data_IF_546101335977
#
_entry.id   IF_546101335977
#
_cell.length_a   1.000
_cell.length_b   1.000
_cell.length_c   1.000
_cell.angle_alpha   90.00
_cell.angle_beta   90.00
_cell.angle_gamma   90.00
#
_symmetry.space_group_name_H-M   'P 1'
#
loop_
_entity.id
_entity.type
_entity.pdbx_description
1 polymer ?
#
# COMPACT_ATOMS: atom_id res chain seq x y z
N UNK A 1 64.14 15.73 5.24
CA UNK A 1 63.54 16.39 6.91
C UNK A 1 61.88 15.41 6.78
N UNK A 2 61.27 14.93 7.84
CA UNK A 2 61.63 15.31 9.38
C UNK A 2 59.67 16.21 9.12
N UNK A 3 59.02 15.49 10.22
CA UNK A 3 58.78 15.20 11.43
C UNK A 3 58.73 16.57 12.25
N UNK A 4 57.37 16.67 13.08
CA UNK A 4 56.48 16.03 13.95
C UNK A 4 55.04 16.80 13.98
N UNK A 5 54.12 16.66 14.37
CA UNK A 5 52.82 15.24 15.13
C UNK A 5 52.53 15.37 16.47
N UNK A 6 51.79 15.92 16.72
CA UNK A 6 50.86 16.02 18.10
C UNK A 6 49.60 16.30 17.89
N UNK A 7 48.24 15.98 18.45
CA UNK A 7 47.86 15.68 19.80
C UNK A 7 48.16 17.19 21.11
N UNK A 8 47.07 16.46 22.26
CA UNK A 8 46.55 17.34 23.29
C UNK A 8 45.35 18.47 22.53
N UNK A 9 44.36 17.83 23.47
CA UNK A 9 43.65 18.57 24.62
C UNK A 9 43.82 19.91 25.31
N UNK A 10 43.08 20.72 25.88
CA UNK A 10 42.03 20.36 26.84
C UNK A 10 40.71 21.07 27.00
N UNK A 11 40.32 21.59 27.75
CA UNK A 11 38.75 21.60 28.75
C UNK A 11 37.78 22.52 28.68
N UNK A 12 36.53 22.13 29.57
CA UNK A 12 36.12 23.02 30.36
C UNK A 12 34.77 23.98 30.05
N UNK A 13 33.66 24.53 30.78
CA UNK A 13 32.80 24.97 30.96
C UNK A 13 31.38 24.56 30.39
N UNK A 14 30.75 23.60 31.54
CA UNK A 14 30.23 24.26 32.65
C UNK A 14 28.64 25.25 32.17
N UNK A 15 27.46 24.60 33.01
CA UNK A 15 26.85 23.80 33.72
C UNK A 15 25.34 23.46 33.81
N UNK A 16 24.88 22.51 34.04
CA UNK A 16 24.55 22.34 35.96
C UNK A 16 23.29 21.90 36.19
N UNK A 17 22.69 21.38 37.02
CA UNK A 17 21.27 20.58 37.01
C UNK A 17 20.34 21.30 37.13
N UNK A 18 19.21 20.22 37.85
CA UNK A 18 18.09 20.61 38.20
C UNK A 18 17.04 19.51 38.96
N UNK A 19 16.61 19.22 40.27
CA UNK A 19 16.80 17.81 41.01
C UNK A 19 15.31 17.25 41.33
N UNK A 20 15.39 16.43 41.94
CA UNK A 20 14.70 15.92 43.12
C UNK A 20 14.89 16.73 44.28
N UNK A 21 13.74 16.52 45.47
CA UNK A 21 12.75 16.13 45.88
C UNK A 21 11.71 16.70 46.19
N UNK A 22 10.05 15.87 46.75
CA UNK A 22 9.44 16.48 47.59
C UNK A 22 9.26 15.06 48.64
N UNK A 23 8.63 15.18 49.72
CA UNK A 23 8.35 13.86 50.71
C UNK A 23 7.51 14.45 52.00
N UNK A 24 7.53 13.49 52.90
CA UNK A 24 6.25 13.44 53.86
C UNK A 24 4.69 13.47 53.42
N UNK A 25 3.94 12.72 54.28
CA UNK A 25 3.81 12.34 55.56
C UNK A 25 2.39 12.85 55.95
N UNK A 26 2.33 12.10 57.02
CA UNK A 26 2.27 11.14 58.13
C UNK A 26 1.25 10.62 59.08
N UNK A 27 1.42 9.61 60.19
CA UNK A 27 0.74 9.42 60.98
C UNK A 27 -1.18 9.07 60.96
N UNK A 28 -1.13 7.41 61.22
CA UNK A 28 -1.19 6.93 62.21
C UNK A 28 -2.01 7.10 63.13
N UNK A 29 -2.82 5.95 63.46
CA UNK A 29 -3.61 6.07 65.25
C UNK A 29 -4.80 4.90 64.66
N UNK A 30 -4.27 3.89 66.61
CA UNK A 30 -5.23 2.89 66.37
C UNK A 30 -5.93 3.00 68.04
N UNK A 31 -6.84 3.05 68.60
CA UNK A 31 -7.48 1.63 69.47
C UNK A 31 -8.31 0.63 69.22
N UNK A 32 -8.18 -0.30 69.91
CA UNK A 32 -8.67 -1.20 70.62
C UNK A 32 -10.02 -0.72 71.47
N UNK A 33 -10.56 -1.97 71.30
CA UNK A 33 -10.64 -3.05 71.62
C UNK A 33 -11.46 -3.42 72.77
N UNK A 34 -12.65 -4.09 73.16
CA UNK A 34 -13.41 -4.94 74.10
C UNK A 34 -14.38 -5.80 73.59
N UNK A 35 -14.48 -6.61 74.61
CA UNK A 35 -15.53 -8.08 74.64
C UNK A 35 -16.52 -7.78 75.30
N UNK A 36 -17.67 -8.38 75.43
CA UNK A 36 -18.01 -9.59 75.73
C UNK A 36 -18.73 -10.72 75.13
N UNK A 37 -19.01 -12.19 75.13
CA UNK A 37 -20.47 -12.66 74.54
C UNK A 37 -21.19 -12.75 76.26
N UNK A 38 -22.53 -12.83 76.35
CA UNK A 38 -23.04 -14.64 76.44
C UNK A 38 -24.01 -15.46 75.87
N UNK A 39 -23.91 -16.28 75.90
CA UNK A 39 -24.78 -17.36 75.47
C UNK A 39 -25.96 -17.48 76.17
N UNK A 40 -27.15 -17.48 75.36
CA UNK A 40 -28.57 -18.06 75.82
C UNK A 40 -29.11 -18.70 74.53
N UNK A 41 -29.63 -19.91 74.92
CA UNK A 41 -30.74 -20.69 74.00
C UNK A 41 -31.84 -21.31 74.46
N UNK A 42 -32.89 -20.82 73.93
CA UNK A 42 -34.30 -21.09 74.24
C UNK A 42 -35.08 -21.73 72.84
N UNK A 43 -36.57 -22.69 73.16
CA UNK A 43 -37.00 -23.34 72.09
C UNK A 43 -38.35 -23.17 72.18
N UNK A 44 -38.79 -22.81 70.91
CA UNK A 44 -40.00 -23.04 70.56
C UNK A 44 -40.30 -22.69 68.91
N UNK A 45 -41.06 -23.73 67.88
CA UNK A 45 -41.88 -24.49 68.98
C UNK A 45 -41.64 -25.60 67.78
N UNK A 46 -42.00 -26.96 67.81
CA UNK A 46 -42.36 -27.34 66.91
C UNK A 46 -44.30 -28.21 66.31
N UNK A 47 -44.61 -28.08 65.44
CA UNK A 47 -45.75 -28.61 65.01
C UNK A 47 -46.03 -28.78 63.64
N UNK A 48 -46.27 -30.49 63.43
CA UNK A 48 -46.39 -31.24 62.31
C UNK A 48 -46.96 -30.66 61.55
N UNK A 49 -47.02 -31.00 60.16
CA UNK A 49 -47.75 -30.43 58.82
C UNK A 49 -48.98 -30.53 58.46
N UNK A 50 -49.37 -30.11 57.13
CA UNK A 50 -50.02 -29.67 56.70
C UNK A 50 -50.52 -30.44 55.35
N UNK A 51 -51.36 -31.07 54.12
CA UNK A 51 -51.44 -31.48 52.89
C UNK A 51 -50.87 -30.87 51.90
N UNK A 52 -50.23 -31.55 50.81
CA UNK A 52 -49.62 -30.95 49.43
C UNK A 52 -51.20 -30.17 48.72
N UNK A 53 -51.32 -29.40 48.00
CA UNK A 53 -51.84 -28.89 46.66
C UNK A 53 -51.01 -28.57 45.68
N UNK A 54 -51.79 -29.09 44.41
CA UNK A 54 -50.93 -28.84 43.31
C UNK A 54 -51.17 -27.42 42.22
N UNK A 55 -50.21 -27.40 41.54
CA UNK A 55 -50.36 -26.88 39.91
C UNK A 55 -50.13 -25.41 39.76
N UNK A 56 -48.98 -25.16 40.59
CA UNK A 56 -48.21 -23.71 39.68
C UNK A 56 -47.71 -24.06 38.84
N UNK A 57 -47.50 -23.57 37.48
CA UNK A 57 -46.43 -23.72 36.56
C UNK A 57 -45.40 -23.24 36.37
N UNK A 58 -44.41 -23.80 37.41
CA UNK A 58 -43.03 -23.79 37.31
C UNK A 58 -42.06 -22.75 36.06
N UNK A 59 -42.24 -21.40 36.01
CA UNK A 59 -41.88 -20.97 34.89
C UNK A 59 -40.34 -20.84 35.18
N UNK A 60 -39.59 -21.52 34.38
CA UNK A 60 -38.10 -22.05 35.15
C UNK A 60 -37.27 -20.78 35.24
N UNK A 61 -36.20 -21.20 35.81
CA UNK A 61 -35.77 -20.00 36.17
C UNK A 61 -34.04 -20.00 35.46
N UNK A 62 -34.37 -20.51 34.58
CA UNK A 62 -33.07 -21.03 33.27
C UNK A 62 -33.48 -19.81 32.47
N UNK A 63 -34.50 -19.10 32.08
CA UNK A 63 -34.94 -18.00 31.26
C UNK A 63 -34.01 -16.71 31.35
N UNK A 64 -33.46 -15.90 32.53
CA UNK A 64 -32.52 -15.05 33.01
C UNK A 64 -30.93 -15.08 32.30
N UNK A 65 -30.84 -16.38 32.52
CA UNK A 65 -29.16 -16.67 31.92
C UNK A 65 -29.18 -16.34 30.38
N UNK A 66 -30.69 -16.78 29.64
CA UNK A 66 -30.67 -17.11 28.20
C UNK A 66 -30.78 -15.50 27.42
N UNK A 67 -31.73 -14.56 28.60
CA UNK A 67 -31.76 -13.42 27.89
C UNK A 67 -30.96 -12.48 28.08
N UNK A 68 -29.44 -13.07 28.78
CA UNK A 68 -28.10 -11.94 29.34
C UNK A 68 -27.33 -12.34 28.47
N UNK A 69 -27.62 -13.83 28.18
CA UNK A 69 -26.42 -14.39 26.65
C UNK A 69 -27.04 -13.43 25.09
N UNK A 70 -27.80 -13.43 25.42
CA UNK A 70 -28.45 -12.76 23.88
C UNK A 70 -28.63 -11.36 24.08
N UNK A 71 -28.75 -10.70 25.25
CA UNK A 71 -28.27 -9.25 25.32
C UNK A 71 -26.89 -8.97 25.02
N UNK A 72 -26.22 -9.59 25.55
CA UNK A 72 -24.33 -9.53 25.18
C UNK A 72 -24.31 -10.12 23.86
N UNK A 73 -24.88 -11.13 23.62
CA UNK A 73 -24.70 -11.70 21.74
C UNK A 73 -25.51 -10.32 20.78
N UNK A 74 -26.17 -9.51 21.26
CA UNK A 74 -26.84 -8.56 20.56
C UNK A 74 -26.16 -7.31 20.55
N UNK A 75 -25.34 -6.93 21.80
CA UNK A 75 -24.36 -5.38 22.14
C UNK A 75 -23.08 -5.76 20.92
N UNK A 76 -22.71 -7.48 21.35
CA UNK A 76 -21.43 -7.58 20.61
C UNK A 76 -21.65 -7.41 18.70
N UNK A 77 -22.51 -7.86 18.63
CA UNK A 77 -23.24 -8.38 17.27
C UNK A 77 -23.33 -6.41 16.88
N UNK A 78 -23.95 -5.84 17.80
CA UNK A 78 -24.36 -4.52 17.45
C UNK A 78 -22.44 -3.57 17.44
N UNK A 79 -21.94 -3.31 18.31
CA UNK A 79 -20.42 -2.94 18.19
C UNK A 79 -19.56 -3.41 16.75
N UNK A 80 -19.90 -4.88 16.71
CA UNK A 80 -19.12 -5.39 15.00
C UNK A 80 -19.84 -4.42 14.23
N UNK A 81 -21.32 -4.41 13.76
CA UNK A 81 -21.51 -3.80 12.70
C UNK A 81 -21.19 -2.15 12.67
N UNK A 82 -21.73 -1.58 13.69
CA UNK A 82 -21.01 -0.14 13.95
C UNK A 82 -20.09 0.07 13.33
N UNK A 83 -18.66 -1.10 13.95
CA UNK A 83 -17.25 -0.77 13.48
C UNK A 83 -17.14 -0.99 12.00
N UNK A 84 -17.85 -2.31 11.26
CA UNK A 84 -17.74 -2.16 10.12
C UNK A 84 -18.45 -1.02 9.28
N UNK A 85 -19.13 -0.54 9.90
CA UNK A 85 -20.07 0.49 9.02
C UNK A 85 -18.99 1.41 8.99
N UNK A 86 -18.47 1.95 9.91
CA UNK A 86 -17.34 3.31 10.57
C UNK A 86 -16.24 2.50 9.54
N UNK A 87 -15.65 1.23 9.46
CA UNK A 87 -14.33 0.94 8.56
C UNK A 87 -14.59 1.37 7.08
N UNK A 88 -16.41 0.73 6.50
CA UNK A 88 -16.23 0.85 5.37
C UNK A 88 -16.11 2.20 4.65
N UNK A 89 -17.05 2.90 5.85
CA UNK A 89 -17.07 4.46 5.53
C UNK A 89 -15.44 5.16 5.20
N UNK A 90 -15.02 5.00 6.18
CA UNK A 90 -13.27 5.23 6.40
C UNK A 90 -12.71 4.82 5.20
N UNK A 91 -12.64 3.35 4.75
CA UNK A 91 -11.96 2.54 3.97
C UNK A 91 -12.59 3.26 2.00
N UNK A 92 -13.98 3.75 2.00
CA UNK A 92 -14.10 4.05 1.16
C UNK A 92 -14.05 5.21 0.45
N UNK A 93 -14.13 6.26 1.86
CA UNK A 93 -13.40 7.76 1.52
C UNK A 93 -11.74 7.93 1.17
N UNK A 94 -10.77 7.10 2.13
CA UNK A 94 -9.47 6.91 1.74
C UNK A 94 -9.61 6.37 0.07
N UNK A 95 -10.32 5.58 -0.65
CA UNK A 95 -10.14 4.60 -1.72
C UNK A 95 -10.61 5.54 -2.33
N UNK A 96 -11.58 6.85 -2.72
CA UNK A 96 -12.13 7.82 -3.23
C UNK A 96 -11.31 9.09 -3.51
N UNK A 97 -10.42 9.35 -2.23
CA UNK A 97 -9.60 10.20 -2.10
C UNK A 97 -8.44 9.82 -2.86
N UNK A 98 -7.65 8.30 -2.55
CA UNK A 98 -6.77 7.93 -3.18
C UNK A 98 -7.44 7.78 -5.14
N UNK A 99 -7.77 7.52 -5.69
CA UNK A 99 -8.12 7.30 -6.99
C UNK A 99 -8.33 8.53 -7.42
N UNK A 100 -9.08 9.80 -6.65
CA UNK A 100 -9.31 10.71 -7.26
C UNK A 100 -7.78 11.26 -7.54
N UNK A 101 -7.32 11.42 -6.21
CA UNK A 101 -6.03 12.40 -6.79
C UNK A 101 -4.85 11.69 -7.47
N UNK A 102 -4.90 10.39 -7.80
CA UNK A 102 -3.73 9.72 -9.14
C UNK A 102 -4.83 9.72 -10.11
N UNK A 103 -5.88 10.02 -10.39
CA UNK A 103 -6.22 10.82 -11.46
C UNK A 103 -5.87 12.00 -12.10
N UNK A 104 -6.30 12.98 -10.91
CA UNK A 104 -5.82 14.35 -11.13
C UNK A 104 -4.44 14.58 -11.54
N UNK A 105 -3.40 13.24 -11.04
CA UNK A 105 -2.18 13.86 -11.38
C UNK A 105 -1.70 12.95 -12.53
N UNK A 106 -2.31 12.07 -12.91
CA UNK A 106 -1.97 11.52 -14.66
C UNK A 106 -3.06 12.38 -15.65
N UNK A 107 -3.78 12.99 -15.22
CA UNK A 107 -4.54 14.39 -15.85
C UNK A 107 -3.39 15.35 -16.44
N UNK A 108 -3.22 15.77 -15.07
CA UNK A 108 -2.14 16.84 -15.38
C UNK A 108 -0.58 16.25 -16.03
N UNK A 109 -0.03 15.33 -16.25
CA UNK A 109 1.21 15.04 -16.64
C UNK A 109 0.48 14.61 -18.01
N UNK A 110 -0.56 14.02 -18.37
CA UNK A 110 -0.92 13.55 -19.83
C UNK A 110 -1.30 15.27 -20.62
N UNK A 111 -2.14 16.19 -20.31
CA UNK A 111 -2.14 17.72 -20.56
C UNK A 111 -0.64 18.09 -20.81
N UNK A 112 0.30 18.42 -20.05
CA UNK A 112 1.72 18.48 -19.80
C UNK A 112 2.57 17.92 -21.05
N UNK A 113 2.15 16.96 -21.35
CA UNK A 113 2.44 15.83 -22.47
C UNK A 113 1.96 16.49 -24.00
N UNK A 114 0.89 16.60 -23.89
CA UNK A 114 -0.03 17.82 -24.76
C UNK A 114 0.33 18.76 -25.37
N UNK A 115 0.81 19.15 -24.21
CA UNK A 115 1.47 20.80 -24.39
C UNK A 115 2.69 20.73 -25.02
N UNK A 116 3.32 19.83 -24.45
CA UNK A 116 4.89 19.58 -24.93
C UNK A 116 4.90 19.05 -26.60
N UNK A 117 3.65 18.16 -26.79
CA UNK A 117 3.48 18.05 -28.32
C UNK A 117 2.58 18.26 -29.77
N UNK A 118 1.74 19.33 -28.75
CA UNK A 118 0.66 19.82 -30.20
C UNK A 118 -0.20 19.39 -29.83
N UNK A 119 -1.39 19.57 -29.73
CA UNK A 119 -2.56 19.59 -30.02
C UNK A 119 -3.14 18.61 -31.29
N UNK A 120 -2.34 18.86 -32.13
CA UNK A 120 -2.63 17.74 -33.52
C UNK A 120 -2.67 16.38 -32.69
N UNK A 121 -3.73 15.48 -33.28
CA UNK A 121 -4.18 14.13 -33.15
C UNK A 121 -3.01 13.85 -34.27
N UNK A 122 -3.27 13.70 -35.65
CA UNK A 122 -1.86 13.18 -36.30
C UNK A 122 -0.20 13.18 -36.09
N UNK A 123 0.24 14.45 -35.72
CA UNK A 123 1.33 14.51 -34.48
C UNK A 123 1.53 13.56 -33.64
N UNK A 124 0.23 13.37 -32.12
CA UNK A 124 0.03 13.06 -31.06
C UNK A 124 0.67 11.10 -31.85
N UNK A 125 -0.59 10.66 -32.46
CA UNK A 125 -0.90 9.40 -32.66
C UNK A 125 0.06 8.81 -33.48
N UNK A 126 0.46 9.62 -34.47
CA UNK A 126 1.98 8.98 -35.92
C UNK A 126 3.46 9.56 -35.13
N UNK A 127 3.50 10.92 -35.08
CA UNK A 127 5.14 11.22 -34.58
C UNK A 127 5.43 10.83 -33.61
N UNK A 128 4.56 11.19 -32.21
CA UNK A 128 5.18 10.83 -30.73
C UNK A 128 5.07 9.59 -30.72
N UNK A 129 3.97 8.59 -30.92
CA UNK A 129 4.00 7.20 -30.94
C UNK A 129 5.28 6.40 -31.69
N UNK A 130 5.63 7.03 -33.20
CA UNK A 130 6.38 6.14 -33.39
C UNK A 130 7.61 6.82 -32.88
N UNK A 131 7.91 7.62 -32.32
CA UNK A 131 9.24 8.28 -31.62
C UNK A 131 9.55 7.40 -30.13
N UNK A 132 8.13 7.07 -29.23
CA UNK A 132 8.49 6.79 -28.48
C UNK A 132 9.02 5.35 -29.17
N UNK A 133 8.19 4.36 -29.66
CA UNK A 133 8.47 3.23 -29.92
C UNK A 133 10.28 3.39 -30.49
N UNK A 134 10.36 3.82 -31.61
CA UNK A 134 11.63 3.85 -31.61
C UNK A 134 12.50 3.92 -30.21
N UNK A 135 12.18 5.18 -29.70
CA UNK A 135 13.55 4.70 -28.78
C UNK A 135 13.29 4.40 -27.60
N UNK A 136 12.25 3.27 -27.11
CA UNK A 136 12.04 2.20 -26.45
C UNK A 136 12.36 0.70 -27.11
N UNK A 137 12.80 0.71 -28.36
CA UNK A 137 13.55 0.05 -29.26
C UNK A 137 15.60 0.09 -28.79
N UNK A 138 15.34 1.38 -29.50
CA UNK A 138 16.38 1.57 -29.61
C UNK A 138 17.45 2.00 -28.19
N UNK A 139 16.48 1.62 -27.03
CA UNK A 139 17.03 2.11 -25.87
C UNK A 139 17.50 0.96 -24.75
N UNK A 140 16.47 -0.18 -25.27
CA UNK A 140 16.62 -1.38 -24.28
C UNK A 140 17.78 -2.59 -25.71
N UNK A 141 17.27 -2.53 -26.81
CA UNK A 141 17.97 -2.91 -28.12
C UNK A 141 19.64 -2.85 -27.75
N UNK A 142 19.62 -1.17 -27.61
CA UNK A 142 20.95 -0.62 -27.89
C UNK A 142 21.79 -1.06 -26.23
N UNK A 143 21.01 -1.19 -25.68
CA UNK A 143 21.86 -1.54 -24.11
C UNK A 143 22.53 -3.22 -24.67
N UNK A 144 21.84 -4.33 -24.80
CA UNK A 144 21.95 -5.25 -25.50
C UNK A 144 23.14 -5.29 -26.13
N UNK A 145 23.35 -4.80 -27.30
CA UNK A 145 24.02 -4.14 -28.62
C UNK A 145 24.99 -4.52 -28.27
N UNK A 146 25.52 -2.80 -27.06
CA UNK A 146 26.69 -2.72 -26.76
C UNK A 146 27.24 -3.46 -26.18
N UNK A 147 26.59 -4.43 -24.76
CA UNK A 147 27.03 -5.79 -24.15
C UNK A 147 27.70 -6.44 -25.58
N UNK A 148 27.01 -6.95 -26.33
CA UNK A 148 27.27 -7.82 -27.25
C UNK A 148 28.93 -7.00 -28.08
N UNK A 149 28.61 -6.43 -28.28
CA UNK A 149 29.99 -5.35 -28.67
C UNK A 149 30.83 -5.25 -27.64
N UNK A 150 30.84 -5.13 -26.87
CA UNK A 150 32.16 -4.94 -25.39
C UNK A 150 32.51 -6.26 -24.67
N UNK A 151 31.86 -7.46 -25.05
CA UNK A 151 32.15 -8.67 -24.67
C UNK A 151 32.84 -9.03 -22.97
N UNK A 152 32.46 -7.53 -21.93
CA UNK A 152 32.73 -8.20 -20.94
C UNK A 152 31.55 -7.53 -19.99
N UNK A 153 31.44 -8.07 -18.34
CA UNK A 153 32.51 -8.84 -18.03
C UNK A 153 32.59 -10.27 -17.83
N UNK A 154 33.67 -10.91 -17.52
CA UNK A 154 33.22 -12.57 -17.80
C UNK A 154 32.14 -12.91 -17.17
N UNK A 155 31.44 -12.41 -15.54
CA UNK A 155 30.86 -13.19 -15.36
C UNK A 155 29.12 -13.27 -16.43
N UNK A 156 28.76 -12.84 -16.73
CA UNK A 156 27.95 -12.52 -17.98
C UNK A 156 27.80 -13.86 -19.12
N UNK A 157 29.18 -13.76 -19.35
CA UNK A 157 29.11 -14.95 -20.08
C UNK A 157 28.62 -15.94 -19.50
N UNK A 158 28.63 -16.26 -18.51
CA UNK A 158 28.06 -17.97 -17.82
C UNK A 158 26.46 -17.69 -17.97
N UNK A 159 26.23 -16.89 -19.11
CA UNK A 159 24.48 -16.95 -18.58
C UNK A 159 23.95 -16.54 -20.36
N UNK A 160 25.41 -16.52 -21.51
CA UNK A 160 24.60 -16.27 -22.73
C UNK A 160 23.90 -17.59 -23.18
N UNK A 161 22.72 -17.26 -24.22
CA UNK A 161 22.00 -18.48 -24.43
C UNK A 161 22.56 -19.36 -25.71
N UNK A 162 23.86 -18.89 -26.13
CA UNK A 162 24.54 -19.57 -27.38
C UNK A 162 26.17 -19.06 -27.22
N UNK A 163 26.81 -20.04 -26.83
CA UNK A 163 28.16 -19.73 -26.39
C UNK A 163 28.98 -19.79 -27.64
N UNK A 164 30.07 -19.00 -27.94
CA UNK A 164 31.01 -19.33 -29.03
C UNK A 164 30.41 -18.81 -30.99
N UNK A 165 29.10 -18.36 -30.33
CA UNK A 165 28.97 -18.04 -31.37
C UNK A 165 29.20 -16.54 -32.12
N UNK A 166 29.67 -16.40 -33.24
CA UNK A 166 29.72 -15.12 -34.24
C UNK A 166 30.94 -14.40 -32.71
N UNK A 167 31.37 -14.34 -32.07
CA UNK A 167 32.51 -13.71 -31.14
C UNK A 167 34.09 -13.68 -32.11
N UNK A 168 34.86 -12.34 -32.26
CA UNK A 168 33.80 -11.09 -31.42
C UNK A 168 32.92 -10.87 -32.49
N UNK A 169 31.73 -9.75 -32.61
CA UNK A 169 30.63 -9.40 -33.06
C UNK A 169 31.36 -8.29 -34.39
N UNK A 170 30.93 -9.00 -35.57
CA UNK A 170 31.56 -8.14 -36.76
C UNK A 170 31.04 -6.91 -36.92
N UNK A 171 31.35 -5.79 -36.81
CA UNK A 171 30.52 -4.07 -36.86
C UNK A 171 30.12 -4.06 -38.70
N UNK A 172 30.76 -4.74 -39.49
CA UNK A 172 30.75 -4.93 -41.09
C UNK A 172 28.66 -5.24 -41.19
N UNK A 173 28.60 -6.50 -40.53
CA UNK A 173 27.78 -6.85 -40.49
C UNK A 173 26.48 -6.31 -39.81
N UNK A 174 26.84 -6.17 -38.05
CA UNK A 174 26.36 -5.49 -37.21
C UNK A 174 25.66 -3.93 -38.33
N UNK A 175 26.40 -3.18 -38.78
CA UNK A 175 26.09 -1.42 -39.50
C UNK A 175 25.37 -2.21 -40.55
N UNK A 176 25.06 -3.14 -41.59
CA UNK A 176 24.37 -3.57 -42.02
C UNK A 176 22.50 -4.14 -41.60
N UNK A 177 23.03 -4.53 -40.83
CA UNK A 177 21.51 -5.14 -39.94
C UNK A 177 20.58 -3.80 -39.31
N UNK A 178 21.61 -2.86 -38.59
CA UNK A 178 21.10 -1.24 -38.42
C UNK A 178 20.59 -0.39 -39.25
N UNK A 179 21.31 -0.47 -40.34
CA UNK A 179 20.67 0.28 -41.13
C UNK A 179 19.16 -0.76 -41.88
N UNK A 180 19.35 -1.71 -42.11
CA UNK A 180 17.91 -2.80 -43.04
C UNK A 180 17.02 -2.59 -41.51
N UNK A 181 16.77 -2.24 -40.43
CA UNK A 181 16.68 -1.95 -38.81
C UNK A 181 15.54 -0.56 -39.53
N UNK A 182 16.78 0.62 -39.38
CA UNK A 182 16.00 2.03 -39.35
C UNK A 182 15.57 1.35 -40.75
N UNK A 183 16.00 1.03 -41.96
CA UNK A 183 15.09 1.07 -43.36
C UNK A 183 13.81 0.71 -43.36
N UNK A 184 13.46 -0.58 -42.18
CA UNK A 184 12.14 -1.08 -42.12
C UNK A 184 11.70 -0.68 -40.85
N UNK A 185 11.86 0.16 -40.12
CA UNK A 185 11.11 1.52 -39.59
C UNK A 185 11.17 2.75 -39.80
N UNK A 186 11.69 2.86 -40.79
CA UNK A 186 11.06 4.21 -41.91
C UNK A 186 10.10 4.04 -43.14
N UNK A 187 10.66 3.35 -43.64
CA UNK A 187 9.69 2.90 -45.17
C UNK A 187 8.28 1.31 -44.80
N UNK A 188 8.50 1.10 -43.70
CA UNK A 188 7.29 -0.14 -43.18
C UNK A 188 6.78 0.69 -42.27
N UNK A 189 7.31 1.00 -40.99
CA UNK A 189 6.53 1.52 -39.84
C UNK A 189 5.63 2.89 -39.63
N UNK A 190 6.31 4.31 -40.66
CA UNK A 190 5.80 5.45 -40.58
C UNK A 190 4.41 5.23 -41.66
N UNK A 191 4.74 4.58 -42.96
CA UNK A 191 3.25 4.40 -43.78
C UNK A 191 2.00 3.44 -43.03
N UNK A 192 2.52 2.44 -42.24
CA UNK A 192 1.49 1.95 -41.42
C UNK A 192 1.12 2.35 -40.02
N UNK A 193 1.77 2.99 -39.50
CA UNK A 193 0.92 4.28 -38.45
C UNK A 193 0.41 5.30 -38.73
N UNK A 194 0.53 6.23 -39.99
CA UNK A 194 -0.63 6.28 -41.03
C UNK A 194 -1.79 5.80 -41.39
N UNK A 195 -1.42 4.83 -41.60
CA UNK A 195 -2.62 3.43 -42.10
C UNK A 195 -3.64 3.41 -41.07
N UNK A 196 -2.80 3.09 -39.45
CA UNK A 196 -3.78 2.65 -38.07
C UNK A 196 -4.22 4.31 -38.03
N UNK A 197 -3.18 5.28 -38.33
CA UNK A 197 -4.14 6.78 -37.71
C UNK A 197 -5.51 6.80 -38.36
N UNK A 198 -5.24 6.58 -39.74
CA UNK A 198 -6.62 7.01 -40.59
C UNK A 198 -7.68 6.01 -40.31
N UNK A 199 -7.62 4.38 -39.57
CA UNK A 199 -8.74 3.75 -39.59
C UNK A 199 -8.90 3.84 -38.49
N UNK A 200 -8.21 4.62 -37.39
CA UNK A 200 -8.95 5.17 -36.07
C UNK A 200 -9.37 5.96 -35.97
N UNK A 201 -9.46 7.15 -37.12
CA UNK A 201 -10.04 8.33 -37.49
C UNK A 201 -11.42 8.19 -38.07
N UNK A 202 -10.95 6.54 -38.78
CA UNK A 202 -12.45 6.44 -39.65
C UNK A 202 -13.42 5.71 -38.33
N UNK A 203 -12.90 4.97 -37.12
CA UNK A 203 -13.94 4.68 -36.33
C UNK A 203 -14.26 5.30 -35.54
N UNK A 204 -13.70 6.96 -35.46
CA UNK A 204 -13.64 8.24 -34.23
C UNK A 204 -12.63 7.94 -33.24
N UNK A 205 -12.35 9.37 -33.31
CA UNK A 205 -11.76 9.78 -32.28
C UNK A 205 -12.10 10.00 -30.95
N UNK A 206 -12.32 10.10 -29.88
CA UNK A 206 -12.34 10.34 -28.54
C UNK A 206 -11.65 11.46 -28.76
N UNK A 207 -11.93 12.43 -27.27
CA UNK A 207 -10.72 13.90 -27.23
C UNK A 207 -9.85 13.00 -26.70
N UNK A 208 -8.42 13.76 -26.91
CA UNK A 208 -7.12 13.55 -26.76
C UNK A 208 -6.68 13.90 -25.32
N UNK A 209 -7.60 15.04 -24.83
CA UNK A 209 -7.26 15.67 -23.13
C UNK A 209 -7.94 14.52 -21.90
N UNK A 210 -8.62 13.90 -22.60
CA UNK A 210 -9.73 13.00 -21.45
C UNK A 210 -9.27 11.81 -21.39
N UNK A 211 -8.63 11.37 -19.78
CA UNK A 211 -8.43 9.92 -19.84
C UNK A 211 -9.15 9.46 -18.91
N UNK A 212 -9.49 8.24 -19.24
CA UNK A 212 -10.07 6.90 -18.24
C UNK A 212 -9.79 7.27 -17.31
N UNK A 213 -10.88 7.22 -16.23
CA UNK A 213 -10.44 7.46 -14.42
C UNK A 213 -9.72 5.83 -14.38
N UNK A 214 -9.13 6.51 -13.32
CA UNK A 214 -7.68 5.64 -12.89
C UNK A 214 -8.04 4.44 -12.45
N UNK A 215 -9.34 4.15 -11.39
CA UNK A 215 -10.08 2.63 -11.53
C UNK A 215 -10.23 2.43 -12.96
N UNK A 216 -10.81 2.58 -13.61
CA UNK A 216 -10.76 1.65 -15.12
C UNK A 216 -9.59 1.64 -15.85
N UNK A 217 -8.74 2.07 -15.92
CA UNK A 217 -7.60 1.68 -16.22
C UNK A 217 -7.12 0.89 -15.65
N UNK A 218 -7.21 0.74 -14.20
CA UNK A 218 -6.40 -0.83 -13.28
C UNK A 218 -8.01 -1.70 -13.76
N UNK A 219 -8.88 -1.19 -14.14
CA UNK A 219 -9.53 -2.85 -14.05
C UNK A 219 -9.45 -3.11 -15.81
N UNK A 220 -9.18 -2.21 -16.64
CA UNK A 220 -8.94 -2.53 -18.41
C UNK A 220 -7.02 -3.73 -18.23
N UNK A 221 -6.76 -2.91 -17.28
CA UNK A 221 -4.94 -3.78 -17.26
C UNK A 221 -5.16 -4.76 -16.34
N UNK A 222 -6.11 -5.59 -15.98
CA UNK A 222 -6.42 -6.80 -15.08
C UNK A 222 -7.19 -7.96 -15.76
N UNK A 223 -7.40 -7.72 -16.80
CA UNK A 223 -7.92 -9.05 -17.53
C UNK A 223 -7.16 -8.99 -19.19
#
# INVERSE_FOLDING_TARGET
>A
MMVTGAILDDPDGSGSPSPAPSSCGSTSSTPKREHPSPTEQEISVGKPPAKPTPNEPGLDPQNPRLLSSLYNFLVIVSIFLVGFAAFRNTLTWHLQRFWGASGDFWQAHWDRFIDFTGEDPATLWVLSTTIFTIFVYWFFGGIYTVFDLTCKPACIRRYKMQPGTNEPVDRTRLAKVIAQVLMNQTVIGIPMAVFMYQAMRFRGLNDLRELPTFHWVLAELAF
#
